data_IF_363631947170
#
_entry.id   IF_363631947170
#
_cell.length_a   1.000
_cell.length_b   1.000
_cell.length_c   1.000
_cell.angle_alpha   90.00
_cell.angle_beta   90.00
_cell.angle_gamma   90.00
#
_symmetry.space_group_name_H-M   'P 1'
#
loop_
_entity.id
_entity.type
_entity.pdbx_description
1 polymer ?
#
# COMPACT_ATOMS: atom_id res chain seq x y z
N UNK A 1 -15.24 -17.69 -10.42
CA UNK A 1 -15.18 -18.24 -12.07
C UNK A 1 -15.43 -16.94 -12.60
N UNK A 2 -14.75 -15.72 -12.23
CA UNK A 2 -14.80 -14.78 -13.10
C UNK A 2 -15.82 -13.96 -13.48
N UNK A 3 -15.98 -12.53 -13.09
CA UNK A 3 -17.11 -11.88 -13.62
C UNK A 3 -17.72 -11.78 -14.98
N UNK A 4 -19.05 -11.88 -15.21
CA UNK A 4 -19.43 -11.74 -16.87
C UNK A 4 -19.43 -10.71 -17.32
N UNK A 5 -19.44 -10.38 -18.05
CA UNK A 5 -19.53 -9.04 -19.14
C UNK A 5 -20.64 -7.74 -18.42
N UNK A 6 -22.21 -8.52 -18.43
CA UNK A 6 -22.93 -8.06 -17.69
C UNK A 6 -22.69 -7.51 -16.25
N UNK A 7 -21.66 -7.89 -15.47
CA UNK A 7 -21.25 -8.27 -13.94
C UNK A 7 -20.18 -7.10 -13.98
N UNK A 8 -19.47 -7.23 -15.33
CA UNK A 8 -17.79 -6.07 -14.82
C UNK A 8 -18.71 -5.06 -15.21
N UNK A 9 -19.78 -4.60 -16.73
CA UNK A 9 -20.87 -2.95 -16.45
C UNK A 9 -20.95 -2.61 -15.26
N UNK A 10 -22.40 -3.31 -14.87
CA UNK A 10 -22.29 -3.08 -13.53
C UNK A 10 -21.82 -2.65 -12.21
N UNK A 11 -20.53 -3.80 -11.99
CA UNK A 11 -19.88 -3.37 -10.91
C UNK A 11 -18.84 -1.58 -11.50
N UNK A 12 -18.50 -1.57 -12.80
CA UNK A 12 -18.03 -0.30 -12.85
C UNK A 12 -18.71 0.91 -13.10
N UNK A 13 -20.49 0.76 -13.29
CA UNK A 13 -20.91 1.91 -13.18
C UNK A 13 -21.66 2.16 -11.87
N UNK A 14 -21.81 1.11 -11.03
CA UNK A 14 -21.55 1.45 -9.32
C UNK A 14 -20.30 2.22 -8.64
N UNK A 15 -19.41 1.96 -9.31
CA UNK A 15 -18.22 2.14 -9.10
C UNK A 15 -17.76 3.90 -9.24
N UNK A 16 -18.34 4.21 -10.50
CA UNK A 16 -18.22 5.43 -10.46
C UNK A 16 -18.85 6.40 -10.18
N UNK A 17 -20.48 5.83 -9.65
CA UNK A 17 -21.13 6.72 -9.25
C UNK A 17 -21.05 6.93 -7.35
N UNK A 18 -20.62 5.74 -7.06
CA UNK A 18 -20.93 5.51 -5.77
C UNK A 18 -18.72 5.81 -4.65
N UNK A 19 -18.15 5.46 -5.46
CA UNK A 19 -16.77 5.79 -4.72
C UNK A 19 -15.94 7.12 -5.03
N UNK A 20 -15.67 7.28 -4.07
CA UNK A 20 -15.17 8.43 -4.69
C UNK A 20 -13.19 8.36 -4.20
N UNK A 21 -12.73 7.57 -5.32
CA UNK A 21 -10.84 7.01 -5.26
C UNK A 21 -10.29 8.15 -4.29
N UNK A 22 -9.37 8.19 -3.62
CA UNK A 22 -8.08 8.90 -3.06
C UNK A 22 -6.78 8.09 -3.59
N UNK A 23 -6.06 8.69 -4.82
CA UNK A 23 -4.87 7.75 -5.33
C UNK A 23 -4.31 9.03 -4.90
N UNK A 24 -2.40 8.15 -5.11
CA UNK A 24 -1.54 8.29 -4.13
C UNK A 24 -1.10 10.12 -5.02
N UNK A 25 -1.61 10.46 -6.50
CA UNK A 25 -1.11 11.90 -6.37
C UNK A 25 -1.93 12.83 -5.88
N UNK A 26 -2.88 12.80 -5.14
CA UNK A 26 -3.43 13.17 -3.86
C UNK A 26 -3.00 13.91 -2.79
N UNK A 27 -1.93 13.35 -2.20
CA UNK A 27 -0.84 13.23 -1.08
C UNK A 27 -1.67 13.23 0.12
N UNK A 28 -3.17 12.96 0.00
CA UNK A 28 -3.49 12.49 1.42
C UNK A 28 -3.54 11.18 1.63
N UNK A 29 -3.42 10.94 3.15
CA UNK A 29 -3.49 9.74 3.54
C UNK A 29 -4.98 8.57 3.14
N UNK A 30 -4.37 7.44 2.67
CA UNK A 30 -5.80 6.50 2.16
C UNK A 30 -5.28 5.16 2.54
N UNK A 31 -6.40 4.53 2.36
CA UNK A 31 -6.19 2.97 2.16
C UNK A 31 -6.18 2.23 0.89
N UNK A 32 -5.12 1.23 0.40
CA UNK A 32 -5.49 0.35 -0.26
C UNK A 32 -6.70 -0.73 -0.28
N UNK A 33 -7.78 -1.40 -1.07
CA UNK A 33 -8.65 -1.68 -1.06
C UNK A 33 -8.22 -3.22 -2.28
N UNK A 34 -7.43 -4.17 -1.32
CA UNK A 34 -7.68 -5.23 -2.04
C UNK A 34 -8.43 -6.30 -2.10
N UNK A 35 -9.27 -6.96 -2.90
CA UNK A 35 -10.39 -7.90 -2.81
C UNK A 35 -10.70 -8.60 -4.25
N UNK A 36 -11.11 -9.42 -4.11
CA UNK A 36 -11.59 -10.42 -5.61
C UNK A 36 -12.56 -10.10 -6.22
N UNK A 37 -13.02 -9.69 -7.86
CA UNK A 37 -13.48 -9.00 -8.35
C UNK A 37 -14.87 -9.20 -7.94
N UNK A 38 -15.36 -10.85 -7.82
CA UNK A 38 -16.71 -11.23 -7.89
C UNK A 38 -17.12 -10.85 -6.50
N UNK A 39 -16.56 -10.73 -5.82
CA UNK A 39 -17.11 -9.73 -4.17
C UNK A 39 -17.11 -8.40 -3.98
N UNK A 40 -16.78 -7.69 -5.24
CA UNK A 40 -17.11 -6.41 -5.03
C UNK A 40 -18.05 -5.44 -4.38
N UNK A 41 -19.61 -6.88 -4.76
CA UNK A 41 -20.85 -5.79 -4.28
C UNK A 41 -20.69 -5.86 -2.58
N UNK A 42 -20.31 -6.65 -1.69
CA UNK A 42 -19.72 -7.38 -0.76
C UNK A 42 -19.07 -6.34 0.22
N UNK A 43 -18.09 -5.92 -0.81
CA UNK A 43 -16.90 -5.08 -0.59
C UNK A 43 -17.15 -3.54 -0.49
N UNK A 44 -17.80 -2.92 -1.77
CA UNK A 44 -18.17 -1.51 -2.29
C UNK A 44 -19.52 -1.41 -1.43
N UNK A 45 -20.49 -1.90 -1.77
CA UNK A 45 -22.01 -1.55 -0.91
C UNK A 45 -22.19 -1.48 0.75
N UNK A 46 -21.40 -2.79 1.14
CA UNK A 46 -21.92 -3.53 2.66
C UNK A 46 -20.68 -2.68 3.44
N UNK A 47 -19.48 -2.26 3.16
CA UNK A 47 -17.92 -1.96 3.76
C UNK A 47 -17.66 -0.47 3.38
N UNK A 48 -17.10 -0.53 1.78
CA UNK A 48 -16.06 0.57 1.69
C UNK A 48 -16.91 2.01 1.63
N UNK A 49 -17.80 1.90 0.63
CA UNK A 49 -19.14 3.12 0.71
C UNK A 49 -19.20 3.85 1.53
N UNK A 50 -20.37 2.84 2.72
CA UNK A 50 -20.64 3.18 3.70
C UNK A 50 -19.08 3.40 4.97
N UNK A 51 -18.49 3.40 4.99
CA UNK A 51 -17.36 3.61 5.60
C UNK A 51 -16.79 5.30 4.88
N UNK A 52 -16.99 5.19 3.96
CA UNK A 52 -16.17 6.33 3.59
C UNK A 52 -17.52 7.73 3.27
N UNK A 53 -18.64 6.92 2.97
CA UNK A 53 -19.80 8.00 3.32
C UNK A 53 -20.18 8.70 4.66
N UNK A 54 -19.94 7.80 5.66
CA UNK A 54 -20.10 7.91 7.25
C UNK A 54 -18.99 8.53 8.15
N UNK A 55 -17.85 7.96 7.83
CA UNK A 55 -16.62 8.03 8.55
C UNK A 55 -15.45 8.94 7.55
N UNK A 56 -15.72 9.23 6.46
CA UNK A 56 -14.95 10.21 5.73
C UNK A 56 -13.58 8.92 4.98
N UNK A 57 -14.09 8.01 5.11
CA UNK A 57 -12.41 7.05 4.98
C UNK A 57 -11.95 7.26 3.41
N UNK A 58 -11.10 7.66 3.39
CA UNK A 58 -10.11 7.81 1.95
C UNK A 58 -9.43 6.46 1.65
N UNK A 59 -10.39 5.99 0.21
CA UNK A 59 -9.73 4.53 -0.08
C UNK A 59 -9.33 4.65 -2.02
N UNK A 60 -8.50 3.72 -2.12
CA UNK A 60 -8.16 3.37 -3.90
C UNK A 60 -8.56 1.98 -3.80
N UNK A 61 -9.37 1.92 -4.70
CA UNK A 61 -9.41 0.58 -5.08
C UNK A 61 -9.49 1.04 -6.93
N UNK A 62 -9.10 -0.21 -7.54
CA UNK A 62 -8.49 -0.70 -9.13
C UNK A 62 -10.08 -0.38 -9.64
N UNK A 63 -10.46 0.64 -10.28
CA UNK A 63 -11.70 0.71 -11.22
C UNK A 63 -11.81 0.21 -12.63
N UNK A 64 -10.10 -0.45 -12.90
CA UNK A 64 -9.74 -1.18 -14.64
C UNK A 64 -9.12 -2.08 -14.50
N UNK A 65 -10.28 -3.46 -13.78
CA UNK A 65 -9.49 -4.83 -14.08
C UNK A 65 -9.73 -5.49 -15.80
N UNK A 66 -10.77 -4.28 -16.30
CA UNK A 66 -11.01 -5.22 -17.83
C UNK A 66 -10.01 -4.92 -18.73
N UNK A 67 -8.76 -3.87 -18.96
CA UNK A 67 -8.35 -3.44 -19.85
C UNK A 67 -7.29 -5.11 -20.03
N UNK A 68 -7.44 -5.79 -21.25
CA UNK A 68 -6.61 -6.84 -21.73
C UNK A 68 -4.83 -6.43 -21.82
N UNK A 69 -4.35 -5.79 -20.76
CA UNK A 69 -3.29 -5.81 -20.56
C UNK A 69 -2.31 -5.40 -19.18
N UNK A 70 -1.07 -5.82 -18.91
CA UNK A 70 -0.57 -5.55 -17.83
C UNK A 70 -0.01 -4.12 -17.31
N UNK A 71 -1.10 -3.08 -17.73
CA UNK A 71 -1.03 -1.53 -17.56
C UNK A 71 -1.90 -1.51 -16.53
N UNK A 72 -2.81 -2.52 -15.71
CA UNK A 72 -3.20 -1.93 -14.56
C UNK A 72 -1.92 -2.50 -12.91
N UNK A 73 -0.85 -3.01 -13.43
CA UNK A 73 -0.07 -3.50 -12.65
C UNK A 73 0.99 -1.73 -12.50
N UNK A 74 0.95 -0.78 -13.17
CA UNK A 74 1.45 0.12 -12.57
C UNK A 74 1.21 1.15 -11.59
N UNK A 75 -0.29 1.37 -12.13
CA UNK A 75 -1.16 1.85 -11.31
C UNK A 75 -1.49 1.20 -9.59
N UNK A 76 -1.46 -0.18 -9.40
CA UNK A 76 -1.72 -0.89 -8.62
C UNK A 76 -0.34 -0.23 -7.72
N UNK A 77 0.72 -0.98 -8.25
CA UNK A 77 2.24 -0.81 -7.58
C UNK A 77 2.26 0.79 -7.25
N UNK A 78 1.61 1.81 -8.17
CA UNK A 78 1.75 3.48 -7.36
C UNK A 78 1.18 3.25 -6.22
N UNK A 79 -0.27 2.50 -6.32
CA UNK A 79 -1.29 2.93 -5.42
C UNK A 79 -0.78 2.28 -3.91
N UNK A 80 -0.50 1.24 -4.21
CA UNK A 80 -0.24 0.03 -2.94
C UNK A 80 1.04 0.37 -2.44
N UNK A 81 2.16 1.24 -3.06
CA UNK A 81 3.37 2.12 -2.35
C UNK A 81 2.81 2.98 -1.92
N UNK A 82 1.80 4.42 -2.63
CA UNK A 82 1.80 5.48 -1.67
C UNK A 82 0.82 5.51 -0.94
N UNK A 83 -0.27 4.11 -0.31
CA UNK A 83 -0.72 3.80 0.65
C UNK A 83 -0.42 4.03 2.10
N UNK A 84 -1.59 4.49 2.50
CA UNK A 84 -0.46 4.19 4.34
C UNK A 84 -0.71 2.72 5.39
N UNK A 85 -2.04 2.28 4.18
CA UNK A 85 -2.24 0.68 4.79
C UNK A 85 -3.28 0.06 3.68
N UNK A 86 -3.17 -1.32 4.30
CA UNK A 86 -4.30 -2.30 2.65
C UNK A 86 -5.67 -2.55 4.12
N UNK A 87 -6.44 -2.60 3.33
CA UNK A 87 -7.50 -3.46 3.75
C UNK A 87 -7.65 -4.51 2.63
N UNK A 88 -7.48 -6.37 3.10
CA UNK A 88 -7.71 -7.42 2.43
C UNK A 88 -8.71 -7.60 2.65
N UNK A 89 -9.90 -8.12 1.83
CA UNK A 89 -10.70 -8.59 1.96
C UNK A 89 -11.25 -9.99 1.25
N UNK A 90 -10.51 -11.04 2.34
CA UNK A 90 -10.29 -12.51 1.87
C UNK A 90 -11.55 -13.05 2.11
N UNK A 91 -11.82 -13.94 0.82
CA UNK A 91 -12.75 -14.45 0.40
C UNK A 91 -11.82 -15.94 -0.32
N UNK A 92 -12.51 -17.14 -0.65
CA UNK A 92 -12.33 -17.92 -1.18
C UNK A 92 -11.86 -17.75 -2.93
N UNK A 93 -12.34 -16.82 -3.24
CA UNK A 93 -11.92 -15.75 -4.84
C UNK A 93 -11.24 -15.27 -4.81
N UNK A 94 -10.59 -14.42 -3.26
CA UNK A 94 -9.33 -13.99 -2.80
C UNK A 94 -8.24 -15.02 -3.20
N UNK A 95 -7.96 -15.77 -2.08
CA UNK A 95 -7.46 -17.02 -2.02
C UNK A 95 -6.66 -17.66 -3.29
N UNK A 96 -7.78 -18.05 -4.32
CA UNK A 96 -7.57 -17.87 -5.64
C UNK A 96 -6.99 -17.05 -6.56
N UNK A 97 -6.88 -15.89 -6.15
CA UNK A 97 -6.07 -15.19 -6.98
C UNK A 97 -4.71 -14.32 -7.75
N UNK A 98 -4.29 -14.79 -8.26
CA UNK A 98 -2.89 -14.35 -8.64
C UNK A 98 -2.42 -12.61 -8.35
N UNK A 99 -3.73 -11.92 -8.72
CA UNK A 99 -3.82 -10.26 -8.55
C UNK A 99 -3.69 -10.17 -7.12
N UNK A 100 -4.82 -10.70 -6.28
CA UNK A 100 -4.26 -10.26 -4.80
C UNK A 100 -3.19 -10.95 -4.42
N UNK A 101 -2.70 -11.79 -4.58
CA UNK A 101 -1.58 -12.49 -4.13
C UNK A 101 -0.13 -11.25 -4.58
N UNK A 102 -0.23 -10.55 -6.00
CA UNK A 102 0.56 -9.80 -5.85
C UNK A 102 0.56 -8.76 -4.99
N UNK A 103 -0.59 -8.28 -5.01
CA UNK A 103 -1.01 -7.00 -4.41
C UNK A 103 -0.64 -6.84 -2.47
N UNK A 104 -1.05 -8.38 -2.34
CA UNK A 104 -0.61 -8.54 -0.77
C UNK A 104 1.17 -8.63 -0.40
N UNK A 105 1.47 -9.34 -1.53
CA UNK A 105 2.96 -9.21 -1.41
C UNK A 105 3.85 -8.10 -1.81
N UNK A 106 3.16 -7.27 -2.55
CA UNK A 106 4.09 -6.18 -2.83
C UNK A 106 2.90 -5.19 -1.40
N UNK A 107 2.47 -5.06 -0.08
CA UNK A 107 2.10 -4.59 0.66
C UNK A 107 3.22 -4.77 1.75
N UNK A 108 3.67 -6.08 1.73
CA UNK A 108 4.24 -7.13 2.99
C UNK A 108 5.87 -6.26 2.24
N UNK A 109 6.02 -6.51 1.20
CA UNK A 109 7.42 -5.65 0.85
C UNK A 109 7.89 -4.41 1.36
N UNK A 110 6.42 -3.59 1.15
CA UNK A 110 6.59 -2.00 1.39
C UNK A 110 6.36 -1.91 2.82
N UNK A 111 6.07 -3.16 3.67
CA UNK A 111 5.81 -2.81 4.95
C UNK A 111 4.55 -2.01 5.20
N UNK A 112 3.53 -2.12 4.30
CA UNK A 112 2.29 -1.46 4.67
C UNK A 112 1.53 -2.13 6.09
N UNK A 113 0.68 -1.49 6.76
CA UNK A 113 0.33 -2.10 7.37
C UNK A 113 -1.26 -2.86 6.66
N UNK A 114 -1.17 -3.99 7.49
CA UNK A 114 -2.57 -4.55 6.84
C UNK A 114 -3.70 -5.28 7.92
N UNK A 115 -5.17 -4.09 7.62
CA UNK A 115 -6.07 -5.17 8.15
C UNK A 115 -7.21 -6.34 7.31
N UNK A 116 -7.17 -7.56 7.67
CA UNK A 116 -7.44 -8.70 6.96
C UNK A 116 -8.87 -8.65 7.17
N UNK A 117 -9.84 -8.69 6.38
CA UNK A 117 -11.44 -8.62 6.21
C UNK A 117 -11.75 -9.76 5.97
N UNK A 118 -12.48 -10.87 7.24
CA UNK A 118 -13.05 -11.93 6.65
C UNK A 118 -14.94 -12.12 5.64
N UNK A 119 -14.60 -11.76 4.40
CA UNK A 119 -15.84 -12.08 4.11
C UNK A 119 -16.97 -13.69 4.03
N UNK A 120 -16.46 -14.33 4.62
CA UNK A 120 -16.99 -15.53 5.05
C UNK A 120 -16.16 -16.73 5.78
N UNK A 121 -16.63 -17.65 6.24
CA UNK A 121 -16.34 -18.30 7.47
C UNK A 121 -15.39 -19.85 6.88
N UNK A 122 -15.14 -20.30 5.60
CA UNK A 122 -14.40 -21.23 5.58
C UNK A 122 -13.71 -20.73 3.97
N UNK A 123 -12.38 -20.72 4.19
CA UNK A 123 -11.17 -20.93 3.22
C UNK A 123 -10.99 -22.36 2.61
N UNK A 124 -10.86 -22.98 1.67
CA UNK A 124 -10.48 -24.12 1.03
C UNK A 124 -9.58 -24.32 0.17
N UNK A 125 -9.02 -25.49 -0.22
CA UNK A 125 -7.96 -25.78 -1.54
C UNK A 125 -8.73 -25.56 -2.54
N UNK A 126 -8.17 -24.50 -3.24
CA UNK A 126 -9.27 -24.53 -5.11
C UNK A 126 -8.71 -25.67 -5.81
N UNK A 127 -8.95 -25.69 -6.95
CA UNK A 127 -8.96 -26.68 -7.82
C UNK A 127 -7.79 -27.09 -8.57
N UNK A 128 -7.24 -28.21 -9.18
CA UNK A 128 -5.88 -28.42 -9.62
C UNK A 128 -6.79 -28.30 -11.33
N UNK A 129 -7.44 -28.39 -11.54
CA UNK A 129 -8.02 -28.25 -13.12
C UNK A 129 -7.50 -26.69 -14.07
N UNK A 130 -7.98 -26.20 -12.91
CA UNK A 130 -8.00 -24.30 -13.33
C UNK A 130 -6.87 -23.58 -13.40
N UNK A 131 -5.92 -23.53 -14.40
CA UNK A 131 -4.80 -22.53 -14.58
C UNK A 131 -4.94 -21.73 -14.87
N UNK A 132 -4.94 -20.62 -13.61
CA UNK A 132 -4.87 -18.81 -14.29
C UNK A 132 -3.96 -18.88 -15.36
N UNK A 133 -5.03 -17.95 -16.53
CA UNK A 133 -3.40 -17.16 -17.73
C UNK A 133 -2.81 -16.09 -16.81
N UNK A 134 -1.68 -16.69 -16.32
CA UNK A 134 -0.92 -15.57 -15.75
C UNK A 134 -0.73 -14.52 -16.32
N UNK A 135 -0.74 -13.34 -16.80
CA UNK A 135 0.23 -12.29 -17.47
C UNK A 135 1.90 -12.38 -17.87
N UNK A 136 2.88 -12.39 -18.73
CA UNK A 136 3.97 -11.96 -18.66
C UNK A 136 4.09 -11.26 -17.63
N UNK A 137 3.73 -9.98 -17.67
CA UNK A 137 4.22 -9.10 -16.20
C UNK A 137 4.14 -8.86 -15.44
N UNK A 138 2.94 -9.66 -14.86
CA UNK A 138 2.42 -9.72 -13.74
C UNK A 138 3.49 -10.94 -12.82
N UNK A 139 3.24 -11.85 -14.01
CA UNK A 139 4.57 -12.99 -13.74
C UNK A 139 5.99 -11.89 -12.93
N UNK A 140 6.78 -11.39 -13.98
CA UNK A 140 7.47 -10.98 -13.78
C UNK A 140 7.75 -10.02 -12.83
N UNK A 141 6.78 -9.83 -12.13
CA UNK A 141 6.58 -8.74 -10.82
C UNK A 141 6.14 -9.65 -9.79
N UNK A 142 5.89 -10.93 -9.83
CA UNK A 142 5.28 -11.45 -8.41
C UNK A 142 7.38 -11.93 -8.31
N UNK A 143 7.79 -12.95 -9.88
CA UNK A 143 8.84 -13.06 -9.30
C UNK A 143 10.13 -12.47 -8.84
N UNK A 144 10.33 -11.04 -9.37
CA UNK A 144 10.85 -10.13 -8.69
C UNK A 144 10.84 -9.59 -7.44
N UNK A 145 9.67 -9.35 -6.89
CA UNK A 145 8.91 -8.92 -5.59
C UNK A 145 9.14 -10.05 -4.63
N UNK A 146 9.33 -11.17 -4.77
CA UNK A 146 9.58 -12.06 -4.37
C UNK A 146 11.28 -12.64 -4.07
N UNK A 147 11.95 -12.31 -4.83
CA UNK A 147 12.93 -12.27 -5.17
C UNK A 147 13.52 -11.53 -3.88
N UNK A 148 13.15 -10.23 -3.85
CA UNK A 148 13.59 -9.23 -2.66
C UNK A 148 13.18 -9.41 -1.40
N UNK A 149 11.82 -10.52 -1.21
CA UNK A 149 11.40 -10.82 0.31
C UNK A 149 12.48 -11.86 0.84
N UNK A 150 13.01 -12.63 -0.44
CA UNK A 150 13.75 -14.12 -0.47
C UNK A 150 14.93 -13.71 0.57
N UNK A 151 15.31 -12.44 0.21
CA UNK A 151 17.30 -11.91 0.22
C UNK A 151 17.08 -10.86 1.42
N UNK A 152 15.73 -10.23 1.56
CA UNK A 152 15.68 -9.45 2.94
C UNK A 152 15.02 -9.60 4.62
N UNK A 153 14.95 -10.79 4.38
CA UNK A 153 14.07 -11.76 5.54
C UNK A 153 15.04 -12.58 6.19
N UNK A 154 16.26 -12.56 5.87
CA UNK A 154 17.30 -13.22 6.61
C UNK A 154 17.35 -12.85 8.30
N UNK A 155 17.05 -11.42 8.31
CA UNK A 155 17.32 -11.13 9.57
C UNK A 155 16.23 -10.25 10.49
N UNK A 156 14.74 -10.81 10.30
CA UNK A 156 13.53 -10.00 10.74
C UNK A 156 12.75 -10.96 11.76
N UNK A 157 12.54 -10.41 12.62
CA UNK A 157 11.76 -11.42 13.28
C UNK A 157 9.85 -10.59 12.86
N UNK A 158 9.61 -10.39 12.06
CA UNK A 158 8.06 -10.13 10.95
C UNK A 158 7.58 -11.59 10.92
N UNK A 159 6.77 -12.02 11.71
CA UNK A 159 5.79 -13.46 11.06
C UNK A 159 5.33 -13.23 9.73
N UNK A 160 4.21 -12.14 9.58
CA UNK A 160 4.04 -11.85 7.95
C UNK A 160 4.96 -11.68 6.76
N UNK A 161 6.62 -10.97 7.09
CA UNK A 161 7.13 -10.93 6.14
C UNK A 161 7.84 -12.22 6.18
N UNK A 162 8.28 -13.08 6.96
CA UNK A 162 8.48 -14.40 6.95
C UNK A 162 7.23 -15.66 6.52
N UNK A 163 5.82 -15.72 6.83
CA UNK A 163 5.24 -16.18 5.98
C UNK A 163 4.92 -16.40 4.68
N UNK A 164 4.68 -14.94 4.43
CA UNK A 164 5.59 -14.35 2.75
C UNK A 164 6.28 -14.78 2.01
N UNK A 165 7.33 -14.87 2.67
CA UNK A 165 8.55 -15.89 2.03
C UNK A 165 8.39 -16.72 1.74
N UNK A 166 7.64 -17.55 2.71
CA UNK A 166 7.13 -18.95 2.17
C UNK A 166 5.77 -19.23 1.06
N UNK A 167 4.82 -18.51 1.45
CA UNK A 167 4.20 -18.46 0.49
C UNK A 167 4.85 -18.45 -0.90
N UNK A 168 5.61 -17.07 -1.26
CA UNK A 168 6.11 -16.96 -2.26
C UNK A 168 7.03 -17.93 -2.76
N UNK A 169 7.61 -18.54 -1.88
CA UNK A 169 8.78 -20.00 -2.06
C UNK A 169 8.11 -21.18 -2.81
N UNK A 170 6.97 -21.58 -1.94
CA UNK A 170 6.03 -22.46 -3.07
C UNK A 170 5.45 -22.19 -3.83
N UNK A 171 5.26 -21.16 -4.44
CA UNK A 171 4.82 -20.76 -5.74
C UNK A 171 5.66 -20.30 -7.16
N UNK A 172 6.84 -19.88 -7.08
CA UNK A 172 8.06 -19.28 -7.91
C UNK A 172 8.60 -20.63 -8.65
N UNK A 173 8.82 -21.75 -8.36
CA UNK A 173 8.70 -22.73 -9.62
C UNK A 173 7.68 -22.97 -9.88
N UNK A 174 6.12 -22.58 -9.65
CA UNK A 174 5.44 -22.95 -10.42
C UNK A 174 4.94 -22.33 -11.33
N UNK A 175 5.48 -20.72 -10.90
CA UNK A 175 4.91 -19.24 -11.61
C UNK A 175 6.18 -19.60 -12.92
N UNK A 176 7.44 -19.93 -12.41
CA UNK A 176 8.30 -20.20 -13.94
C UNK A 176 8.12 -21.20 -15.00
N UNK A 177 7.04 -22.03 -14.49
CA UNK A 177 6.96 -22.80 -15.42
C UNK A 177 5.48 -22.94 -16.05
N UNK A 178 4.64 -22.22 -15.38
CA UNK A 178 3.51 -21.39 -16.23
C UNK A 178 2.55 -23.15 -15.68
N UNK A 179 2.60 -23.33 -14.36
CA UNK A 179 2.19 -24.42 -13.88
C UNK A 179 1.53 -24.43 -13.02
N UNK A 180 0.99 -22.93 -12.63
CA UNK A 180 0.58 -22.38 -11.63
C UNK A 180 -1.39 -23.05 -11.30
N UNK A 181 -2.05 -23.57 -10.17
CA UNK A 181 -3.44 -23.64 -10.54
C UNK A 181 -3.51 -23.05 -9.27
N UNK A 182 -5.13 -23.28 -8.89
CA UNK A 182 -6.38 -21.98 -8.08
C UNK A 182 -5.63 -23.08 -6.80
N UNK A 183 -5.89 -24.42 -6.89
CA UNK A 183 -5.12 -24.83 -5.20
C UNK A 183 -3.34 -24.25 -4.98
N UNK A 184 -2.61 -24.28 -6.04
CA UNK A 184 -1.41 -23.80 -5.50
C UNK A 184 -1.80 -22.05 -4.41
N UNK A 185 -2.23 -21.79 -5.28
CA UNK A 185 -2.43 -19.90 -5.13
C UNK A 185 -3.03 -20.00 -3.85
N UNK A 186 -4.21 -20.72 -3.24
CA UNK A 186 -4.71 -21.10 -2.41
C UNK A 186 -4.22 -21.77 -1.26
N UNK A 187 -3.29 -22.74 -1.58
CA UNK A 187 -2.50 -23.00 -0.20
C UNK A 187 -1.61 -22.67 -0.09
N UNK A 188 -1.07 -22.02 -0.88
CA UNK A 188 0.15 -20.59 -0.44
C UNK A 188 -0.72 -19.02 0.58
N UNK A 189 -1.76 -19.29 0.23
CA UNK A 189 -2.40 -17.92 1.11
C UNK A 189 -3.04 -18.45 2.54
N UNK A 190 -3.62 -20.27 2.46
CA UNK A 190 -3.91 -21.09 3.93
C UNK A 190 -2.39 -20.72 4.75
N UNK A 191 -0.99 -21.46 4.27
CA UNK A 191 -0.54 -21.66 4.87
C UNK A 191 0.42 -19.72 5.68
N UNK A 192 -0.33 -19.11 4.35
CA UNK A 192 0.33 -17.72 4.94
C UNK A 192 -0.51 -17.33 5.69
N UNK A 193 -1.53 -17.55 5.94
CA UNK A 193 -2.87 -16.82 6.91
C UNK A 193 -2.49 -17.80 8.05
N UNK A 194 -1.94 -19.42 8.58
CA UNK A 194 -1.60 -20.18 9.73
C UNK A 194 -0.72 -19.52 10.08
N UNK A 195 0.45 -19.05 9.24
CA UNK A 195 2.43 -18.97 9.75
C UNK A 195 2.46 -17.28 10.19
N UNK A 196 1.49 -16.75 9.41
CA UNK A 196 1.17 -15.21 9.99
C UNK A 196 1.06 -14.86 11.34
N UNK A 197 -0.40 -15.81 11.66
CA UNK A 197 -1.33 -15.95 12.89
C UNK A 197 -2.06 -14.76 12.79
N UNK A 198 -2.59 -14.49 11.37
CA UNK A 198 -3.31 -12.94 11.00
C UNK A 198 -4.36 -13.23 11.88
N UNK A 199 -4.68 -11.69 12.67
CA UNK A 199 -6.41 -11.78 12.93
C UNK A 199 -7.00 -11.07 12.27
N UNK A 200 -7.99 -12.01 11.79
CA UNK A 200 -9.10 -11.40 10.43
C UNK A 200 -10.32 -10.59 11.19
N UNK A 201 -10.76 -9.50 10.42
CA UNK A 201 -12.03 -9.21 11.09
C UNK A 201 -13.37 -9.67 10.37
N UNK A 202 -14.54 -9.48 10.64
CA UNK A 202 -15.51 -9.92 9.90
C UNK A 202 -15.77 -8.31 9.02
N UNK A 203 -16.87 -8.33 8.24
CA UNK A 203 -17.15 -7.07 7.73
C UNK A 203 -18.73 -6.35 8.13
N UNK A 204 -19.68 -7.53 8.58
CA UNK A 204 -20.78 -7.45 9.60
C UNK A 204 -20.91 -6.50 10.43
N UNK A 205 -20.08 -5.77 11.52
CA UNK A 205 -20.03 -4.43 11.85
C UNK A 205 -19.22 -3.61 11.60
N UNK A 206 -19.56 -2.43 10.99
CA UNK A 206 -18.77 -1.46 10.53
C UNK A 206 -18.00 -0.44 11.25
N UNK A 207 -18.75 -0.76 12.38
CA UNK A 207 -17.98 0.06 14.07
C UNK A 207 -17.11 -0.27 14.20
N UNK A 208 -17.16 -1.56 14.03
CA UNK A 208 -15.79 -2.33 14.63
C UNK A 208 -14.56 -2.99 13.41
N UNK A 209 -14.82 -2.82 12.55
CA UNK A 209 -14.19 -2.56 10.78
C UNK A 209 -13.44 -0.98 11.37
N UNK A 210 -14.47 -0.34 11.53
CA UNK A 210 -13.80 1.63 11.82
C UNK A 210 -12.85 1.55 13.08
N UNK A 211 -13.26 1.02 13.53
CA UNK A 211 -11.86 1.10 15.07
C UNK A 211 -10.72 0.38 15.07
N UNK A 212 -10.93 -0.97 13.81
CA UNK A 212 -9.92 -1.99 13.90
C UNK A 212 -8.92 -0.67 12.33
N UNK A 213 -9.30 -0.04 11.87
CA UNK A 213 -8.41 0.70 11.07
C UNK A 213 -8.13 2.15 11.52
N UNK A 214 -9.17 2.44 12.30
CA UNK A 214 -8.10 3.54 13.29
C UNK A 214 -7.07 3.04 14.58
N UNK A 215 -7.32 2.27 14.69
CA UNK A 215 -6.18 1.78 15.44
C UNK A 215 -4.88 1.61 14.75
N UNK A 216 -4.92 1.24 13.66
CA UNK A 216 -3.68 0.80 12.54
C UNK A 216 -3.49 2.33 12.01
N UNK A 217 -4.28 3.05 11.70
CA UNK A 217 -4.25 4.07 10.81
C UNK A 217 -4.87 5.22 10.75
N UNK A 218 -5.76 5.97 12.10
CA UNK A 218 -6.68 7.02 11.97
C UNK A 218 -6.29 8.12 11.15
N UNK A 219 -5.37 8.48 10.27
CA UNK A 219 -4.97 9.21 9.25
C UNK A 219 -5.93 9.18 8.03
N UNK A 220 -6.24 7.97 7.93
CA UNK A 220 -6.64 7.53 6.71
C UNK A 220 -8.62 8.08 6.65
N UNK A 221 -8.64 8.72 7.32
CA UNK A 221 -10.35 9.05 7.78
C UNK A 221 -9.81 10.37 7.51
N UNK A 222 -11.27 11.33 7.07
CA UNK A 222 -11.69 12.61 6.90
C UNK A 222 -11.78 13.02 8.41
N UNK A 223 -10.75 13.88 8.60
CA UNK A 223 -11.12 14.65 10.25
C UNK A 223 -12.39 15.61 10.04
N UNK A 224 -12.97 15.99 8.98
CA UNK A 224 -14.05 16.65 8.95
C UNK A 224 -15.60 16.08 9.08
N UNK A 225 -15.04 14.59 8.61
CA UNK A 225 -16.51 13.61 8.75
C UNK A 225 -16.33 12.83 9.89
N UNK A 226 -15.47 12.40 10.47
CA UNK A 226 -15.49 12.03 11.94
C UNK A 226 -16.35 12.34 12.77
N UNK A 227 -17.45 11.87 13.64
CA UNK A 227 -18.08 12.35 14.68
C UNK A 227 -16.88 12.94 15.95
N UNK A 228 -16.81 13.32 16.41
CA UNK A 228 -15.53 14.19 17.24
C UNK A 228 -14.85 14.83 16.71
N UNK A 229 -14.42 15.11 15.69
CA UNK A 229 -13.23 16.57 15.62
C UNK A 229 -14.16 17.50 15.53
N UNK A 230 -15.35 17.95 15.54
CA UNK A 230 -15.84 19.08 16.07
C UNK A 230 -16.70 18.98 17.17
N UNK A 231 -16.51 18.42 17.80
CA UNK A 231 -16.74 18.55 20.17
C UNK A 231 -15.57 19.07 20.55
N UNK A 232 -14.34 19.39 20.04
CA UNK A 232 -13.14 19.91 20.15
C UNK A 232 -13.10 21.35 19.84
N UNK A 233 -14.08 21.91 18.93
CA UNK A 233 -13.82 23.24 18.83
C UNK A 233 -15.21 23.45 18.44
N UNK A 234 -15.77 23.92 19.60
CA UNK A 234 -17.51 24.74 19.95
C UNK A 234 -17.09 24.79 21.64
N UNK A 235 -17.33 26.38 21.85
CA UNK A 235 -17.82 26.96 22.95
C UNK A 235 -16.99 26.61 24.15
N UNK A 236 -16.71 27.27 25.14
CA UNK A 236 -17.38 28.76 25.46
C UNK A 236 -16.31 30.06 25.36
N UNK A 237 -17.59 31.41 24.69
CA UNK A 237 -16.81 32.49 25.34
C UNK A 237 -17.53 33.08 26.55
N UNK A 238 -16.23 33.74 27.32
CA UNK A 238 -16.01 34.71 28.02
C UNK A 238 -17.50 34.31 29.35
N UNK A 239 -16.90 35.18 30.71
CA UNK A 239 -17.16 36.39 30.92
C UNK A 239 -16.16 37.67 31.54
N UNK A 240 -16.27 38.66 30.83
CA UNK A 240 -15.25 39.74 31.74
C UNK A 240 -15.95 40.26 32.85
N UNK A 241 -14.73 40.81 33.88
CA UNK A 241 -14.69 41.31 35.03
C UNK A 241 -13.06 42.02 35.41
N UNK A 242 -13.07 43.20 35.02
CA UNK A 242 -12.07 44.15 35.95
C UNK A 242 -12.44 43.81 36.93
N UNK A 243 -11.44 45.14 37.71
CA UNK A 243 -10.42 45.55 37.40
C UNK A 243 -9.54 45.15 38.61
N UNK A 244 -8.09 45.33 38.32
CA UNK A 244 -6.74 45.63 39.40
C UNK A 244 -6.66 45.95 40.59
N UNK A 245 -6.60 45.82 41.98
CA UNK A 245 -6.13 46.32 43.24
C UNK A 245 -4.51 47.39 42.86
N UNK A 246 -4.89 48.50 43.56
CA UNK A 246 -3.48 48.72 43.56
C UNK A 246 -2.86 48.46 44.97
N UNK A 247 -1.38 48.27 45.04
CA UNK A 247 -1.00 48.47 45.92
C UNK A 247 0.31 49.62 46.16
N UNK A 248 0.56 50.24 47.51
CA UNK A 248 1.37 51.32 47.38
C UNK A 248 2.59 51.15 48.17
N UNK A 249 3.24 52.25 48.12
CA UNK A 249 4.86 52.29 48.35
C UNK A 249 5.35 52.19 50.02
N UNK A 250 6.28 51.54 49.41
CA UNK A 250 7.78 51.37 51.14
C UNK A 250 8.97 51.43 49.80
N UNK A 251 9.81 52.41 50.67
CA UNK A 251 11.07 52.40 50.34
C UNK A 251 11.84 53.26 51.55
N UNK A 252 13.21 53.38 51.70
CA UNK A 252 14.16 52.87 51.46
C UNK A 252 15.15 52.15 52.72
N UNK A 253 16.33 51.39 52.42
CA UNK A 253 17.77 52.08 52.72
C UNK A 253 18.54 50.56 52.54
N UNK A 254 20.16 50.39 52.94
CA UNK A 254 20.82 51.21 51.62
C UNK A 254 22.12 49.62 51.32
N UNK A 255 22.47 49.83 50.29
CA UNK A 255 23.94 49.09 49.82
C UNK A 255 25.15 49.06 50.46
N UNK A 256 26.48 48.55 49.92
CA UNK A 256 26.73 48.57 48.61
C UNK A 256 28.03 47.70 48.94
N UNK A 257 29.04 46.96 47.63
CA UNK A 257 29.24 47.11 46.16
C UNK A 257 30.25 46.40 45.47
N UNK A 258 29.73 46.97 43.83
CA UNK A 258 30.76 46.04 43.04
C UNK A 258 31.05 44.95 43.01
N UNK A 259 31.20 44.39 41.31
CA UNK A 259 32.37 44.81 40.79
C UNK A 259 32.11 44.11 39.18
N UNK A 260 32.16 45.45 38.18
CA UNK A 260 32.77 44.95 36.75
C UNK A 260 32.14 43.74 35.88
N UNK A 261 32.09 43.76 34.42
CA UNK A 261 31.93 43.59 33.12
C UNK A 261 33.47 43.94 33.07
N UNK A 262 33.77 42.75 31.72
CA UNK A 262 33.74 43.36 30.16
C UNK A 262 33.74 41.72 29.07
N UNK A 263 33.10 42.36 28.07
CA UNK A 263 33.00 41.59 26.76
C UNK A 263 34.93 41.68 26.12
N UNK A 264 34.40 40.64 25.18
CA UNK A 264 35.54 40.79 23.68
C UNK A 264 35.29 39.19 23.11
N UNK A 265 35.66 38.52 22.27
CA UNK A 265 35.70 39.57 20.90
C UNK A 265 36.01 38.21 19.70
N UNK A 266 35.29 38.15 18.36
CA UNK A 266 35.46 37.29 17.13
C UNK A 266 36.31 35.80 17.12
N UNK A 267 36.33 35.16 16.57
CA UNK A 267 37.16 34.82 15.19
C UNK A 267 36.44 33.91 14.34
N UNK A 268 36.01 33.91 13.14
CA UNK A 268 35.62 33.01 12.10
C UNK A 268 36.81 33.77 11.03
N UNK A 269 37.07 33.04 10.20
CA UNK A 269 36.98 31.63 8.94
C UNK A 269 37.67 30.77 8.43
N UNK A 270 37.80 29.81 7.75
CA UNK A 270 38.40 29.21 7.06
C UNK A 270 38.09 27.40 6.27
N UNK A 271 37.41 27.54 5.22
CA UNK A 271 38.10 26.78 3.97
C UNK A 271 37.86 25.08 4.24
N UNK A 272 36.86 24.77 2.89
CA UNK A 272 36.75 24.10 2.19
C UNK A 272 38.20 22.78 1.14
N UNK A 273 37.77 21.59 1.11
CA UNK A 273 37.24 21.50 0.07
C UNK A 273 36.59 19.61 -0.06
N UNK A 274 35.41 19.91 -0.74
CA UNK A 274 35.32 19.39 -2.38
C UNK A 274 36.10 18.15 -2.78
N UNK A 275 35.60 16.78 -3.25
CA UNK A 275 35.75 16.02 -4.29
C UNK A 275 34.82 15.49 -4.97
N UNK A 276 34.56 15.81 -6.37
CA UNK A 276 33.45 15.06 -7.04
C UNK A 276 34.56 14.70 -8.25
N UNK A 277 33.41 14.04 -9.25
CA UNK A 277 33.75 13.56 -10.54
C UNK A 277 34.95 12.78 -10.77
N UNK A 278 34.61 11.48 -11.81
CA UNK A 278 33.59 11.74 -13.37
C UNK A 278 32.44 10.40 -13.18
N UNK A 279 31.63 10.30 -14.23
CA UNK A 279 31.33 11.47 -15.49
C UNK A 279 32.05 10.52 -16.60
N UNK A 280 30.76 9.98 -17.11
CA UNK A 280 30.99 8.90 -18.39
C UNK A 280 30.91 9.95 -18.88
N UNK A 281 31.27 9.53 -20.98
CA UNK A 281 31.18 9.64 -22.09
C UNK A 281 30.64 8.76 -22.93
N UNK A 282 29.76 9.20 -23.45
CA UNK A 282 28.88 7.99 -24.53
C UNK A 282 29.06 9.09 -26.09
N UNK A 283 28.33 8.42 -27.33
CA UNK A 283 29.35 7.33 -27.97
C UNK A 283 30.20 7.33 -29.30
N UNK A 284 30.80 6.94 -30.42
CA UNK A 284 30.35 7.07 -31.33
C UNK A 284 30.56 5.65 -32.30
N UNK A 285 30.34 6.15 -33.56
CA UNK A 285 29.30 5.11 -34.85
C UNK A 285 30.30 4.76 -35.99
N UNK A 286 29.72 3.70 -36.27
CA UNK A 286 29.72 3.36 -38.03
C UNK A 286 31.57 2.70 -38.00
N UNK A 287 31.49 1.65 -38.74
CA UNK A 287 31.68 1.20 -40.46
C UNK A 287 31.67 -0.43 -40.39
N UNK A 288 31.04 -1.09 -41.01
CA UNK A 288 30.44 -1.67 -42.28
C UNK A 288 31.43 -2.16 -42.81
N UNK A 289 31.93 -3.46 -43.37
CA UNK A 289 31.81 -4.43 -44.10
C UNK A 289 31.97 -5.75 -43.63
N UNK A 290 30.69 -6.40 -44.64
CA UNK A 290 30.48 -7.33 -45.76
C UNK A 290 31.37 -8.62 -46.52
N UNK A 291 30.57 -9.39 -46.39
CA UNK A 291 31.07 -10.50 -47.29
C UNK A 291 29.73 -11.41 -47.35
N UNK A 292 28.57 -11.40 -48.17
CA UNK A 292 27.61 -12.44 -48.19
C UNK A 292 27.88 -13.58 -49.06
N UNK A 293 26.87 -14.30 -49.64
CA UNK A 293 26.73 -15.61 -49.59
C UNK A 293 27.14 -16.55 -50.74
N UNK A 294 26.91 -17.93 -50.63
CA UNK A 294 26.74 -18.76 -51.74
C UNK A 294 25.75 -20.11 -50.81
N UNK A 295 24.83 -20.40 -51.25
CA UNK A 295 24.16 -20.49 -52.54
C UNK A 295 25.39 -21.45 -53.33
N UNK A 296 24.55 -23.28 -53.53
CA UNK A 296 23.42 -23.59 -53.94
C UNK A 296 23.75 -25.39 -54.28
N UNK A 297 22.67 -25.82 -53.85
CA UNK A 297 22.33 -26.98 -54.64
C UNK A 297 22.27 -28.54 -54.26
N UNK A 298 20.88 -28.84 -53.56
CA UNK A 298 20.01 -29.75 -54.47
C UNK A 298 20.09 -31.45 -54.71
N UNK A 299 19.23 -32.33 -54.70
CA UNK A 299 18.16 -33.35 -55.33
C UNK A 299 19.18 -34.47 -54.48
N UNK A 300 17.50 -35.25 -54.68
CA UNK A 300 17.65 -36.70 -54.74
C UNK A 300 18.50 -37.52 -54.23
N UNK A 301 17.94 -38.38 -53.06
CA UNK A 301 17.01 -39.88 -53.33
C UNK A 301 16.15 -40.42 -51.71
#
# INVERSE_FOLDING_TARGET
>A
MGLSDAQKKERSEYLEEHLDITECSQRKPYVFVSYASENWEMVFKDAVVPLQGRYGLRAYADKAFDKVNDRWIVPMLRNVRGSDMMLAFVSQAYIESYACFLELLTAVNNRKPIVFVSLGDSLHLGDTTDQPNVERGVKNEILNQGGNIATNTNNTSNDIMRAMKSAYTSLSTLLEQDALSKYDISDAFINFFRDASVNRKSVHDLMALRGTIESVSSRVFDPSLTPGANAAAVQEPGPLSGPAPVQEAARPEPGPPSVSAPAQEAVEPGSVPETAVPGAPVPEAARLTASGPAAVHNLDA
#
